data_IF_104341337044
#
_entry.id   IF_104341337044
#
_cell.length_a   1.000
_cell.length_b   1.000
_cell.length_c   1.000
_cell.angle_alpha   90.00
_cell.angle_beta   90.00
_cell.angle_gamma   90.00
#
_symmetry.space_group_name_H-M   'P 1'
#
loop_
_entity.id
_entity.type
_entity.pdbx_description
1 polymer ?
#
# COMPACT_ATOMS: atom_id res chain seq x y z
N UNK A 1 5.89 3.55 16.96
CA UNK A 1 5.52 4.69 15.99
C UNK A 1 4.05 4.69 15.72
N UNK A 2 3.32 5.06 15.76
CA UNK A 2 1.91 4.92 15.07
C UNK A 2 2.14 4.95 13.59
N UNK A 3 1.62 3.82 12.70
CA UNK A 3 1.90 3.66 11.59
C UNK A 3 0.53 4.15 10.96
N UNK A 4 0.37 4.67 9.85
CA UNK A 4 -0.44 4.67 8.99
C UNK A 4 -0.16 4.34 7.55
N UNK A 5 -1.62 3.31 7.30
CA UNK A 5 -1.57 2.78 5.47
C UNK A 5 -2.98 3.28 5.07
N UNK A 6 -2.66 3.70 3.99
CA UNK A 6 -3.93 4.33 3.11
C UNK A 6 -4.49 3.52 2.00
N UNK A 7 -5.74 2.88 1.87
CA UNK A 7 -5.78 1.90 0.45
C UNK A 7 -7.16 2.75 0.24
N UNK A 8 -7.65 2.63 -1.18
CA UNK A 8 -8.68 3.08 -2.13
C UNK A 8 -9.62 1.91 -1.96
N UNK A 9 -10.88 2.09 -1.74
CA UNK A 9 -11.80 1.42 -2.42
C UNK A 9 -12.91 1.38 -3.54
N UNK A 10 -12.62 0.95 -4.71
CA UNK A 10 -13.96 0.87 -5.52
C UNK A 10 -15.03 -0.35 -5.67
N UNK A 11 -15.09 -1.02 -4.44
CA UNK A 11 -16.42 -1.65 -4.43
C UNK A 11 -16.92 -1.35 -3.29
N UNK A 12 -18.32 -2.24 -2.82
CA UNK A 12 -19.46 -2.03 -2.11
C UNK A 12 -18.59 -1.71 -1.07
N UNK A 13 -19.20 -0.75 0.09
CA UNK A 13 -19.13 -0.41 1.52
C UNK A 13 -19.64 -2.15 2.36
N UNK A 14 -20.15 -2.53 1.85
CA UNK A 14 -20.60 -3.83 2.61
C UNK A 14 -19.51 -5.35 2.44
N UNK A 15 -18.75 -4.86 1.46
CA UNK A 15 -17.62 -5.92 1.31
C UNK A 15 -16.46 -5.79 2.17
N UNK A 16 -15.97 -4.63 2.30
CA UNK A 16 -14.83 -4.20 3.73
C UNK A 16 -15.34 -4.55 5.23
N UNK A 17 -17.00 -3.88 5.21
CA UNK A 17 -17.66 -4.03 6.51
C UNK A 17 -17.15 -5.63 6.78
N UNK A 18 -17.87 -6.71 5.69
CA UNK A 18 -17.77 -8.08 5.71
C UNK A 18 -16.27 -8.58 6.29
N UNK A 19 -15.43 -7.56 4.97
CA UNK A 19 -13.98 -8.25 5.83
C UNK A 19 -13.43 -8.14 6.78
N UNK A 20 -13.38 -6.93 7.78
CA UNK A 20 -13.10 -6.75 8.78
C UNK A 20 -14.23 -7.37 9.69
N UNK A 21 -15.26 -7.34 9.68
CA UNK A 21 -15.94 -8.30 10.51
C UNK A 21 -15.83 -9.67 10.80
N UNK A 22 -15.64 -9.88 9.74
CA UNK A 22 -15.32 -11.71 9.55
C UNK A 22 -14.77 -12.51 11.11
N UNK A 23 -15.84 -13.73 11.16
CA UNK A 23 -15.15 -14.46 12.47
C UNK A 23 -15.29 -13.51 13.57
N UNK A 24 -16.03 -12.77 13.85
CA UNK A 24 -15.95 -12.15 15.21
C UNK A 24 -14.32 -11.59 15.91
N UNK A 25 -14.11 -10.92 14.42
CA UNK A 25 -12.65 -10.53 15.27
C UNK A 25 -12.49 -9.28 15.94
N UNK A 26 -13.77 -8.52 15.39
CA UNK A 26 -13.71 -7.22 15.81
C UNK A 26 -13.78 -7.30 17.25
N UNK A 27 -12.75 -6.08 18.21
CA UNK A 27 -13.13 -6.31 19.35
C UNK A 27 -13.98 -4.93 19.75
N UNK A 28 -14.10 -3.71 19.06
CA UNK A 28 -14.82 -2.95 18.98
C UNK A 28 -15.37 -2.34 17.49
N UNK A 29 -16.07 -1.63 17.38
CA UNK A 29 -16.91 -0.55 16.29
C UNK A 29 -16.80 0.82 16.61
N UNK A 30 -16.58 2.24 16.23
CA UNK A 30 -17.40 3.42 16.42
C UNK A 30 -17.40 3.97 15.06
N UNK A 31 -18.41 4.76 15.39
CA UNK A 31 -19.24 5.49 13.92
C UNK A 31 -18.82 7.06 14.42
N UNK A 32 -18.55 7.76 13.30
CA UNK A 32 -18.60 9.21 13.31
C UNK A 32 -19.47 9.65 12.15
N UNK A 33 -20.02 10.36 12.32
CA UNK A 33 -21.21 10.95 11.43
C UNK A 33 -22.57 10.14 11.05
N UNK A 34 -22.64 8.92 11.18
CA UNK A 34 -23.54 8.01 10.70
C UNK A 34 -24.46 7.72 12.09
N UNK A 35 -25.89 8.11 11.94
CA UNK A 35 -26.72 8.21 13.39
C UNK A 35 -26.79 6.65 13.28
N UNK A 36 -26.88 5.62 14.09
CA UNK A 36 -26.94 4.67 14.51
C UNK A 36 -28.34 4.45 14.62
N UNK A 37 -29.28 3.13 14.72
CA UNK A 37 -30.70 3.29 15.33
C UNK A 37 -30.63 3.15 16.19
N UNK A 38 -31.87 3.13 17.26
CA UNK A 38 -32.19 2.52 18.59
C UNK A 38 -31.32 1.78 19.33
N UNK A 39 -31.06 1.78 20.88
CA UNK A 39 -29.92 1.01 21.35
C UNK A 39 -30.81 -0.56 21.39
N UNK A 40 -29.99 -1.53 20.67
CA UNK A 40 -29.81 -3.02 20.63
C UNK A 40 -30.20 -3.46 19.62
N UNK A 41 -30.38 -2.44 18.48
CA UNK A 41 -30.73 -2.90 16.92
C UNK A 41 -29.06 -2.88 16.09
N UNK A 42 -28.67 -4.08 15.26
CA UNK A 42 -27.68 -3.95 14.92
C UNK A 42 -27.62 -2.98 13.43
N UNK A 43 -26.50 -2.26 13.80
CA UNK A 43 -26.24 -1.12 12.89
C UNK A 43 -25.70 -1.73 11.48
N UNK A 44 -25.84 -1.60 10.19
CA UNK A 44 -25.38 -1.69 9.36
C UNK A 44 -24.54 -0.04 8.76
N UNK A 45 -23.74 -0.01 9.31
CA UNK A 45 -22.92 1.13 8.48
C UNK A 45 -22.56 1.13 7.32
N UNK A 46 -22.05 0.37 6.79
CA UNK A 46 -21.86 0.22 5.32
C UNK A 46 -23.42 0.57 4.48
N UNK A 47 -24.20 0.05 4.94
CA UNK A 47 -25.43 0.18 4.02
C UNK A 47 -26.05 1.41 4.13
N UNK A 48 -25.39 2.14 5.33
CA UNK A 48 -25.70 3.61 5.63
C UNK A 48 -24.83 4.62 4.74
N UNK A 49 -23.57 4.86 4.73
CA UNK A 49 -22.75 4.77 3.26
C UNK A 49 -22.79 4.56 2.18
N UNK A 50 -23.17 3.34 2.19
CA UNK A 50 -23.97 2.91 0.29
C UNK A 50 -24.92 4.17 0.12
N UNK A 51 -25.98 4.00 1.18
CA UNK A 51 -27.17 5.06 0.90
C UNK A 51 -26.75 6.50 0.65
N UNK A 52 -26.32 6.99 1.24
CA UNK A 52 -25.53 8.67 1.48
C UNK A 52 -24.74 8.85 -0.13
N UNK A 53 -23.94 7.53 -0.62
CA UNK A 53 -23.50 7.58 -1.96
C UNK A 53 -24.16 8.03 -2.94
N UNK A 54 -25.11 7.07 -2.81
CA UNK A 54 -26.07 7.41 -3.55
C UNK A 54 -27.32 8.11 -3.70
N UNK A 55 -27.43 8.70 -2.45
CA UNK A 55 -28.14 10.24 -2.60
C UNK A 55 -27.46 11.41 -2.96
N UNK A 56 -26.24 11.49 -2.72
CA UNK A 56 -25.55 12.62 -3.84
C UNK A 56 -24.68 11.94 -4.95
N UNK A 57 -25.13 10.80 -5.59
CA UNK A 57 -24.51 10.74 -6.79
C UNK A 57 -23.44 9.98 -7.31
N UNK A 58 -22.61 10.09 -6.45
CA UNK A 58 -21.13 9.65 -6.33
C UNK A 58 -20.59 8.40 -6.51
N UNK A 59 -21.57 7.60 -6.55
CA UNK A 59 -21.36 6.25 -7.29
C UNK A 59 -21.40 5.97 -8.92
N UNK A 60 -21.47 7.21 -9.36
CA UNK A 60 -21.34 6.98 -11.12
C UNK A 60 -19.94 7.08 -11.04
N UNK A 61 -19.18 6.61 -12.12
CA UNK A 61 -17.97 6.72 -12.63
C UNK A 61 -17.71 8.24 -12.90
N UNK A 62 -16.47 8.41 -12.76
CA UNK A 62 -15.96 9.55 -13.14
C UNK A 62 -14.51 9.36 -14.12
N UNK A 63 -14.94 10.59 -15.26
CA UNK A 63 -13.65 10.44 -16.29
C UNK A 63 -13.36 9.11 -16.65
N UNK A 64 -14.88 8.57 -17.01
CA UNK A 64 -14.53 6.85 -17.40
C UNK A 64 -13.59 5.77 -16.14
N UNK A 65 -13.52 6.58 -15.02
CA UNK A 65 -12.95 5.57 -14.05
C UNK A 65 -14.17 5.16 -13.17
N UNK A 66 -13.63 3.65 -12.13
CA UNK A 66 -14.50 3.46 -11.38
C UNK A 66 -14.51 4.20 -10.24
N UNK A 67 -16.00 4.59 -9.79
CA UNK A 67 -15.83 5.45 -8.67
C UNK A 67 -15.21 4.77 -7.23
N UNK A 68 -14.65 5.37 -7.00
CA UNK A 68 -14.14 5.36 -5.31
C UNK A 68 -15.20 5.26 -4.03
N UNK A 69 -15.71 4.47 -3.63
CA UNK A 69 -16.48 3.99 -2.43
C UNK A 69 -16.15 4.80 -1.16
N UNK A 70 -14.92 4.56 -0.59
CA UNK A 70 -14.29 4.77 0.18
C UNK A 70 -12.62 5.11 0.36
N UNK A 71 -11.84 5.24 1.55
CA UNK A 71 -10.64 5.34 1.54
C UNK A 71 -10.48 4.53 3.11
N UNK A 72 -9.67 3.75 3.07
CA UNK A 72 -9.71 2.84 4.21
C UNK A 72 -8.27 3.01 4.61
N UNK A 73 -8.01 3.37 6.07
CA UNK A 73 -6.83 3.48 6.69
C UNK A 73 -6.86 2.88 7.59
N UNK A 74 -5.28 1.84 8.01
CA UNK A 74 -4.89 1.28 8.74
C UNK A 74 -4.22 2.11 9.49
N UNK A 75 -4.62 2.69 11.29
CA UNK A 75 -3.68 3.01 12.49
C UNK A 75 -3.35 1.91 13.12
N UNK A 76 -1.94 1.80 13.53
CA UNK A 76 -1.53 1.11 14.78
C UNK A 76 -0.75 2.13 15.20
N UNK A 77 -0.74 2.08 16.97
CA UNK A 77 0.59 2.26 17.46
C UNK A 77 1.87 1.40 17.63
N UNK A 78 2.79 1.77 18.17
CA UNK A 78 4.13 1.48 18.12
C UNK A 78 3.68 0.58 19.34
N UNK A 79 4.26 -0.58 19.09
CA UNK A 79 4.30 -1.76 20.31
C UNK A 79 4.67 -1.75 21.36
N UNK A 80 5.74 -0.99 21.40
CA UNK A 80 6.51 -0.66 22.60
C UNK A 80 5.29 -0.29 23.51
N UNK A 81 4.60 1.07 23.19
CA UNK A 81 3.56 2.01 23.84
C UNK A 81 2.75 0.76 25.26
N UNK A 82 2.29 -0.11 24.27
CA UNK A 82 1.50 -1.36 24.84
C UNK A 82 -0.10 -0.44 25.09
N UNK A 83 -0.27 -0.16 23.96
CA UNK A 83 -1.67 0.62 23.83
C UNK A 83 -2.81 -0.10 24.05
N UNK A 84 -3.78 0.33 25.15
CA UNK A 84 -5.20 -0.35 26.01
C UNK A 84 -5.88 -0.11 24.07
N UNK A 85 -6.85 -0.62 24.14
CA UNK A 85 -7.97 -0.44 23.22
C UNK A 85 -9.29 0.88 23.23
N UNK A 86 -8.57 1.25 24.78
CA UNK A 86 -9.32 2.32 25.00
C UNK A 86 -8.14 3.53 23.94
N UNK A 87 -7.28 3.52 24.85
CA UNK A 87 -6.06 4.35 23.83
C UNK A 87 -5.94 4.08 22.81
N UNK A 88 -6.58 3.39 22.24
CA UNK A 88 -6.29 3.45 20.17
C UNK A 88 -7.76 4.00 19.88
N UNK A 89 -9.07 3.71 20.99
CA UNK A 89 -10.10 4.19 20.49
C UNK A 89 -9.86 5.55 20.23
N UNK A 90 -9.02 6.38 21.41
CA UNK A 90 -9.34 7.99 21.32
C UNK A 90 -8.59 8.38 20.58
N UNK A 91 -7.22 7.47 20.51
CA UNK A 91 -6.27 7.68 19.17
C UNK A 91 -7.24 7.81 17.40
N UNK A 92 -7.42 7.06 17.35
CA UNK A 92 -8.57 6.44 16.18
C UNK A 92 -9.70 7.78 15.76
N UNK A 93 -10.37 7.57 17.04
CA UNK A 93 -11.70 8.89 16.50
C UNK A 93 -11.04 10.01 16.91
N UNK A 94 -10.44 10.54 17.43
CA UNK A 94 -9.77 12.07 17.45
C UNK A 94 -9.05 12.08 16.23
N UNK A 95 -8.18 11.22 15.52
CA UNK A 95 -7.80 11.54 14.51
C UNK A 95 -8.76 11.31 13.40
N UNK A 96 -9.40 10.92 13.35
CA UNK A 96 -11.14 10.81 12.24
C UNK A 96 -11.55 11.72 12.06
N UNK A 97 -12.37 12.51 13.39
CA UNK A 97 -12.88 13.54 13.38
C UNK A 97 -12.02 15.19 13.01
N UNK A 98 -10.87 14.67 13.10
CA UNK A 98 -10.03 15.91 13.12
C UNK A 98 -9.42 15.96 11.06
N UNK A 99 -9.44 14.86 10.96
CA UNK A 99 -8.91 14.65 9.58
C UNK A 99 -10.30 14.59 8.34
N UNK A 100 -11.35 14.37 8.72
CA UNK A 100 -12.82 13.86 7.85
C UNK A 100 -13.72 14.69 8.82
N UNK A 101 -14.07 15.36 9.05
CA UNK A 101 -15.00 16.22 10.17
C UNK A 101 -16.52 16.08 9.04
N UNK A 102 -16.14 16.05 7.86
CA UNK A 102 -18.08 16.02 7.33
C UNK A 102 -18.02 14.72 6.74
N UNK A 103 -17.37 13.74 6.86
CA UNK A 103 -17.74 12.38 6.41
C UNK A 103 -17.92 10.85 7.14
N UNK A 104 -18.95 10.56 7.04
CA UNK A 104 -19.21 9.12 7.81
C UNK A 104 -17.94 8.51 7.59
N UNK A 105 -17.87 7.90 9.25
CA UNK A 105 -16.63 7.52 9.41
C UNK A 105 -16.79 6.01 10.15
N UNK A 106 -16.68 4.59 10.01
CA UNK A 106 -16.46 3.63 10.52
C UNK A 106 -15.30 3.08 10.95
N UNK A 107 -14.89 2.84 12.25
CA UNK A 107 -14.15 2.62 13.13
C UNK A 107 -13.78 1.20 13.47
N UNK A 108 -13.20 0.37 13.01
CA UNK A 108 -13.31 -1.32 13.31
C UNK A 108 -11.57 -1.35 14.03
N UNK A 109 -11.85 -2.11 14.94
CA UNK A 109 -10.36 -2.60 15.95
C UNK A 109 -10.27 -3.99 16.25
N UNK A 110 -8.98 -4.36 15.76
CA UNK A 110 -8.61 -5.73 15.61
C UNK A 110 -7.13 -5.79 16.37
N UNK A 111 -6.86 -6.91 17.10
CA UNK A 111 -5.75 -7.63 17.00
C UNK A 111 -4.88 -8.88 16.68
N UNK A 112 -5.66 -9.23 15.45
CA UNK A 112 -5.76 -10.57 15.41
C UNK A 112 -4.35 -10.65 13.77
N UNK A 113 -3.63 -9.22 14.39
CA UNK A 113 -2.21 -10.11 13.79
C UNK A 113 -1.04 -10.75 14.54
N UNK A 114 -0.18 -11.09 13.39
CA UNK A 114 0.97 -12.34 14.33
C UNK A 114 1.01 -12.09 15.42
N UNK A 115 1.12 -10.53 15.95
CA UNK A 115 1.79 -10.54 17.30
C UNK A 115 0.98 -9.42 17.98
N UNK A 116 -0.18 -9.80 17.83
CA UNK A 116 -1.53 -9.57 18.97
C UNK A 116 -1.53 -7.73 19.66
N UNK A 117 -0.90 -6.99 18.19
CA UNK A 117 -1.06 -5.67 17.91
C UNK A 117 -2.25 -5.04 17.89
N UNK A 118 -2.88 -4.09 18.84
CA UNK A 118 -3.94 -4.01 18.68
C UNK A 118 -3.79 -2.58 17.29
N UNK A 119 -4.94 -2.43 16.57
CA UNK A 119 -5.13 -1.67 15.25
C UNK A 119 -6.22 -1.55 15.24
N UNK A 120 -6.67 -0.10 14.01
CA UNK A 120 -7.47 0.33 14.09
C UNK A 120 -7.79 0.51 12.41
N UNK A 121 -8.94 -0.13 11.87
CA UNK A 121 -9.30 0.42 10.28
C UNK A 121 -10.18 1.10 10.27
N UNK A 122 -10.01 2.55 9.58
CA UNK A 122 -10.83 3.86 9.65
C UNK A 122 -11.34 3.38 8.27
N UNK A 123 -12.24 3.53 7.67
CA UNK A 123 -13.34 3.48 6.91
C UNK A 123 -14.16 4.80 6.33
N UNK A 124 -13.59 5.05 5.48
CA UNK A 124 -13.89 7.19 5.62
C UNK A 124 -15.20 6.93 4.33
N UNK A 125 -15.84 7.23 4.01
CA UNK A 125 -16.86 7.02 2.89
C UNK A 125 -17.04 8.68 1.70
N UNK A 126 -16.82 7.94 0.67
CA UNK A 126 -15.91 9.10 -0.63
C UNK A 126 -17.27 10.25 -0.72
N UNK A 127 -18.75 10.44 0.40
CA UNK A 127 -19.33 11.78 0.26
C UNK A 127 -19.06 12.32 1.20
N UNK A 128 -18.46 13.74 1.16
CA UNK A 128 -18.58 15.06 2.30
C UNK A 128 -20.63 15.11 2.75
N UNK A 129 -21.11 15.06 3.86
CA UNK A 129 -22.21 15.13 4.28
C UNK A 129 -23.26 16.32 4.17
N UNK A 130 -22.30 17.09 3.77
CA UNK A 130 -22.57 19.03 3.91
C UNK A 130 -22.75 19.31 2.64
N UNK A 131 -21.30 19.02 1.41
CA UNK A 131 -21.25 19.50 0.34
C UNK A 131 -21.59 18.68 -0.50
N UNK A 132 -22.01 17.23 -0.18
CA UNK A 132 -22.08 16.11 -1.20
C UNK A 132 -20.92 16.01 -2.18
N UNK A 133 -19.77 16.44 -2.05
CA UNK A 133 -18.77 16.85 -2.72
C UNK A 133 -18.11 15.33 -2.45
N UNK A 134 -17.05 14.66 -3.52
CA UNK A 134 -16.46 13.49 -3.57
C UNK A 134 -15.14 13.67 -2.39
N UNK A 135 -14.51 12.85 -1.53
CA UNK A 135 -13.32 13.13 -0.47
C UNK A 135 -12.09 13.49 -1.34
N UNK A 136 -12.12 14.57 -1.28
CA UNK A 136 -10.46 14.58 -1.95
C UNK A 136 -9.73 14.35 -1.07
N UNK A 137 -8.23 13.66 -1.39
CA UNK A 137 -7.13 12.69 -1.15
C UNK A 137 -6.38 14.06 -0.10
N UNK A 138 -6.55 13.85 1.21
CA UNK A 138 -5.71 15.06 1.97
C UNK A 138 -4.50 15.06 1.62
N UNK A 139 -3.30 15.38 1.70
CA UNK A 139 -1.95 15.45 2.35
C UNK A 139 -1.56 14.14 2.66
N UNK A 140 -1.32 13.16 2.30
CA UNK A 140 -0.48 11.80 3.40
C UNK A 140 0.21 12.71 4.26
N UNK A 141 1.09 13.46 3.91
CA UNK A 141 2.15 13.59 5.06
C UNK A 141 1.53 14.43 6.14
N UNK A 142 0.57 15.32 5.94
CA UNK A 142 -0.09 16.22 6.98
C UNK A 142 -1.26 15.40 7.67
N UNK A 143 -1.49 14.10 7.18
CA UNK A 143 -2.34 13.02 8.09
C UNK A 143 -1.29 12.28 9.29
N UNK A 144 -0.15 11.53 8.70
CA UNK A 144 0.67 11.49 8.93
C UNK A 144 1.16 12.38 10.78
N UNK A 145 1.57 13.75 10.30
CA UNK A 145 1.53 14.33 11.28
C UNK A 145 0.43 14.68 12.20
N UNK A 146 -0.77 15.11 11.77
CA UNK A 146 -1.69 15.06 12.72
C UNK A 146 -1.69 13.46 13.56
N UNK A 147 -2.05 12.48 12.97
CA UNK A 147 -1.86 11.54 13.75
C UNK A 147 -0.71 11.50 14.95
N UNK A 148 0.13 11.76 14.62
CA UNK A 148 1.44 11.72 15.42
C UNK A 148 1.50 13.12 16.36
N UNK A 149 0.78 13.95 16.12
CA UNK A 149 0.51 15.08 17.09
C UNK A 149 -0.38 14.61 18.34
N UNK A 150 -1.39 13.82 17.61
CA UNK A 150 -2.82 12.87 18.66
C UNK A 150 -1.98 12.01 19.17
N UNK A 151 -1.20 10.86 18.97
CA UNK A 151 -0.63 10.59 19.78
C UNK A 151 0.44 10.62 21.14
N UNK A 152 1.21 11.86 20.76
CA UNK A 152 2.46 12.38 21.09
C UNK A 152 1.50 13.09 22.45
N UNK A 153 0.01 13.80 22.30
CA UNK A 153 -1.10 14.60 23.23
C UNK A 153 -1.55 13.14 24.58
N UNK A 154 -1.65 11.88 23.57
CA UNK A 154 -2.18 10.55 24.25
C UNK A 154 -1.15 9.69 25.53
N UNK A 155 0.16 10.61 25.28
CA UNK A 155 1.24 9.93 26.15
C UNK A 155 1.71 8.73 25.48
N UNK A 156 1.68 8.69 24.11
CA UNK A 156 2.07 7.60 23.79
C UNK A 156 3.52 8.20 22.74
N UNK A 157 4.54 7.05 23.05
CA UNK A 157 5.67 7.71 21.80
C UNK A 157 6.25 8.26 20.41
N UNK A 158 6.81 9.45 20.76
CA UNK A 158 6.99 10.33 19.01
C UNK A 158 7.34 9.23 18.33
N UNK A 159 7.05 9.66 17.18
CA UNK A 159 8.24 9.70 15.92
C UNK A 159 9.29 9.43 16.22
N UNK A 160 10.39 8.72 16.07
CA UNK A 160 11.67 9.23 15.90
C UNK A 160 11.71 9.82 14.49
N UNK A 161 12.25 10.93 14.61
CA UNK A 161 11.91 11.81 12.94
C UNK A 161 13.15 10.77 12.12
N UNK A 162 12.42 10.20 10.53
CA UNK A 162 13.24 9.32 9.83
C UNK A 162 14.68 10.04 9.71
N UNK A 163 15.71 9.36 10.35
CA UNK A 163 17.26 9.84 10.00
C UNK A 163 17.16 10.54 8.73
N UNK A 164 17.83 11.91 8.62
CA UNK A 164 17.46 13.30 8.12
C UNK A 164 17.81 12.98 6.57
N UNK A 165 16.70 12.15 5.91
CA UNK A 165 16.51 11.45 4.34
C UNK A 165 15.71 12.37 3.42
N UNK A 166 14.77 13.83 3.81
CA UNK A 166 14.58 13.93 3.18
C UNK A 166 15.01 15.14 2.20
N UNK A 167 15.04 16.16 3.39
CA UNK A 167 15.36 17.73 2.57
C UNK A 167 17.06 17.96 2.44
N UNK A 168 17.56 18.09 4.07
CA UNK A 168 18.95 18.17 3.90
C UNK A 168 19.38 17.18 2.94
N UNK A 169 19.40 15.63 3.09
CA UNK A 169 19.76 14.68 2.25
C UNK A 169 19.59 15.19 0.23
N UNK A 170 18.22 15.89 0.60
CA UNK A 170 18.41 16.17 -1.07
C UNK A 170 18.97 17.42 -1.54
N UNK A 171 18.88 18.31 -0.13
CA UNK A 171 19.87 20.04 -0.49
C UNK A 171 21.50 19.37 -0.91
N UNK A 172 21.82 18.34 0.35
CA UNK A 172 23.39 17.63 -0.19
C UNK A 172 23.33 17.09 -1.27
N UNK A 173 22.38 15.96 -1.99
CA UNK A 173 22.74 15.55 -3.22
C UNK A 173 22.19 16.26 -4.49
N UNK A 174 21.82 17.61 -4.10
CA UNK A 174 22.00 18.47 -5.48
C UNK A 174 23.24 19.56 -5.42
N UNK A 175 23.99 19.97 -4.21
CA UNK A 175 25.56 20.12 -4.23
C UNK A 175 26.52 18.53 -4.65
N UNK A 176 26.34 17.71 -4.32
CA UNK A 176 27.22 16.66 -4.29
C UNK A 176 26.80 15.92 -6.20
N UNK A 177 27.88 16.15 -6.63
CA UNK A 177 28.07 15.55 -8.31
C UNK A 177 27.23 14.10 -7.48
N UNK A 178 26.07 13.68 -8.79
CA UNK A 178 25.25 12.05 -8.42
C UNK A 178 26.21 11.10 -7.74
N UNK A 179 26.33 11.00 -6.82
CA UNK A 179 27.02 9.65 -6.46
C UNK A 179 25.80 8.81 -7.56
N UNK A 180 26.47 7.73 -8.47
CA UNK A 180 25.61 6.94 -8.90
C UNK A 180 24.90 6.01 -7.81
N UNK A 181 23.88 5.97 -8.05
CA UNK A 181 22.70 5.52 -7.14
C UNK A 181 23.46 3.90 -7.37
N UNK A 182 23.31 3.14 -5.59
CA UNK A 182 24.28 1.98 -5.28
C UNK A 182 22.82 1.54 -6.06
N UNK A 183 23.02 0.89 -6.98
CA UNK A 183 21.80 0.10 -7.86
C UNK A 183 22.29 -1.18 -6.90
N UNK A 184 21.93 -2.15 -6.13
CA UNK A 184 22.63 -3.30 -5.79
C UNK A 184 22.65 -4.44 -7.17
N UNK A 185 23.39 -4.96 -7.73
CA UNK A 185 23.56 -5.95 -8.21
C UNK A 185 22.53 -6.78 -8.53
N UNK A 186 21.92 -7.36 -7.64
CA UNK A 186 21.02 -7.85 -7.33
C UNK A 186 19.81 -7.35 -6.61
N UNK A 187 18.38 -7.15 -7.33
CA UNK A 187 17.30 -6.80 -6.26
C UNK A 187 16.29 -7.81 -6.15
N UNK A 188 16.71 -8.37 -4.79
CA UNK A 188 15.23 -9.44 -4.48
C UNK A 188 14.11 -8.81 -3.24
N UNK A 189 13.03 -8.73 -3.80
CA UNK A 189 12.09 -8.24 -3.23
C UNK A 189 11.51 -8.88 -1.92
N UNK A 190 10.90 -8.02 -0.91
CA UNK A 190 10.30 -8.79 0.10
C UNK A 190 9.64 -9.61 0.11
N UNK A 191 8.39 -9.78 -1.43
CA UNK A 191 7.76 -10.52 -1.38
C UNK A 191 8.02 -12.08 -1.56
N UNK A 192 9.72 -11.95 -3.06
CA UNK A 192 10.14 -12.83 -3.33
C UNK A 192 10.84 -13.47 -2.25
N UNK A 193 11.58 -13.06 -1.06
CA UNK A 193 12.04 -13.58 -0.35
C UNK A 193 11.06 -14.35 1.16
N UNK A 194 9.91 -13.72 0.94
CA UNK A 194 8.68 -14.17 1.55
C UNK A 194 8.51 -15.70 0.78
N UNK A 195 8.33 -15.74 -0.21
CA UNK A 195 7.93 -16.87 -1.09
C UNK A 195 9.02 -18.29 -0.70
N UNK A 196 10.07 -17.47 -0.91
CA UNK A 196 11.44 -18.26 -0.66
C UNK A 196 11.39 -18.75 0.78
N UNK A 197 11.13 -18.32 1.68
CA UNK A 197 11.33 -18.73 2.83
C UNK A 197 10.39 -19.67 3.24
N UNK A 198 9.52 -19.76 2.30
CA UNK A 198 7.83 -20.75 2.39
C UNK A 198 8.04 -22.05 1.63
N UNK A 199 9.44 -22.01 0.57
CA UNK A 199 9.55 -23.03 -0.43
C UNK A 199 8.66 -22.84 -1.45
N UNK A 200 8.18 -21.62 -1.61
CA UNK A 200 7.15 -21.40 -2.79
C UNK A 200 7.69 -20.54 -3.69
N UNK A 201 7.16 -21.49 -5.27
CA UNK A 201 7.83 -21.04 -6.13
C UNK A 201 7.43 -19.63 -6.48
N UNK A 202 8.66 -18.73 -7.19
CA UNK A 202 8.93 -17.58 -7.79
C UNK A 202 9.55 -17.19 -8.43
N UNK A 203 7.92 -16.83 -10.02
CA UNK A 203 8.10 -17.06 -11.10
C UNK A 203 9.51 -15.54 -11.35
N UNK A 204 9.83 -14.81 -10.92
CA UNK A 204 10.92 -13.63 -10.64
C UNK A 204 11.81 -14.18 -10.43
N UNK A 205 12.52 -14.95 -9.68
CA UNK A 205 13.10 -15.78 -8.89
C UNK A 205 13.83 -16.70 -10.25
N UNK A 206 12.86 -17.44 -10.88
CA UNK A 206 12.81 -18.25 -11.66
C UNK A 206 13.82 -18.04 -13.48
N UNK A 207 13.07 -16.49 -13.65
CA UNK A 207 13.81 -15.84 -14.61
C UNK A 207 15.24 -15.10 -13.99
N UNK A 208 15.36 -14.77 -13.00
CA UNK A 208 16.75 -14.39 -12.38
C UNK A 208 17.84 -15.35 -12.39
N UNK A 209 17.75 -16.79 -11.97
CA UNK A 209 18.46 -17.67 -12.03
C UNK A 209 18.63 -17.90 -13.53
N UNK A 210 17.89 -18.01 -14.58
CA UNK A 210 17.72 -18.44 -16.13
C UNK A 210 18.96 -17.74 -16.51
N UNK A 211 18.42 -16.40 -15.88
CA UNK A 211 19.26 -14.94 -16.69
C UNK A 211 20.68 -15.16 -16.27
N UNK A 212 20.90 -15.42 -14.83
CA UNK A 212 22.56 -15.59 -14.50
C UNK A 212 22.86 -16.50 -15.16
N UNK A 213 22.33 -17.70 -15.31
CA UNK A 213 22.78 -18.74 -16.05
C UNK A 213 23.37 -18.40 -17.14
N UNK A 214 22.57 -17.81 -18.53
CA UNK A 214 22.64 -17.99 -19.59
C UNK A 214 23.86 -17.11 -19.58
N UNK A 215 23.67 -15.62 -18.72
CA UNK A 215 24.84 -14.87 -18.88
C UNK A 215 26.71 -15.40 -18.31
N UNK A 216 26.54 -16.24 -17.61
CA UNK A 216 27.58 -16.74 -16.71
C UNK A 216 28.39 -17.38 -18.36
N UNK A 217 27.73 -17.89 -19.70
CA UNK A 217 28.09 -18.85 -20.36
C UNK A 217 27.89 -18.28 -21.84
N UNK A 218 27.02 -17.01 -22.27
CA UNK A 218 27.37 -16.61 -22.85
C UNK A 218 28.40 -15.33 -23.53
N UNK A 219 29.13 -15.15 -24.95
CA UNK A 219 30.26 -14.62 -25.01
C UNK A 219 29.82 -13.06 -25.88
N UNK A 220 28.16 -13.00 -26.54
CA UNK A 220 27.32 -12.26 -26.90
C UNK A 220 26.35 -11.90 -26.87
N UNK A 221 25.36 -10.69 -27.21
CA UNK A 221 24.03 -10.75 -27.17
C UNK A 221 23.37 -11.64 -27.90
N UNK A 222 23.84 -12.19 -29.23
CA UNK A 222 22.81 -12.89 -30.29
C UNK A 222 22.80 -14.23 -29.03
N UNK A 223 24.33 -14.34 -28.59
CA UNK A 223 24.35 -15.95 -27.64
C UNK A 223 23.17 -15.93 -26.44
N UNK A 224 23.66 -14.95 -25.66
CA UNK A 224 22.40 -14.61 -24.37
C UNK A 224 21.15 -15.12 -25.05
N UNK A 225 21.07 -14.23 -26.10
CA UNK A 225 19.16 -14.80 -26.45
C UNK A 225 18.57 -15.65 -26.85
N UNK A 226 19.61 -16.39 -27.55
CA UNK A 226 19.70 -17.94 -27.72
C UNK A 226 19.36 -19.06 -26.83
N UNK A 227 20.54 -18.82 -26.17
CA UNK A 227 20.76 -19.35 -24.48
C UNK A 227 19.11 -19.51 -23.19
N UNK A 228 18.92 -17.95 -23.65
CA UNK A 228 17.75 -17.77 -22.81
C UNK A 228 16.36 -18.21 -23.57
N UNK A 229 16.47 -18.33 -25.02
CA UNK A 229 15.61 -18.83 -25.73
C UNK A 229 15.11 -20.06 -25.33
N UNK A 230 16.03 -21.16 -24.95
CA UNK A 230 16.43 -22.96 -24.78
C UNK A 230 15.80 -22.31 -23.49
N UNK A 231 16.64 -21.87 -22.82
CA UNK A 231 15.68 -21.74 -20.98
C UNK A 231 14.31 -21.24 -20.28
N UNK A 232 13.39 -21.33 -22.05
CA UNK A 232 12.05 -20.55 -22.10
C UNK A 232 11.61 -19.31 -21.40
N UNK A 233 13.09 -18.55 -21.43
CA UNK A 233 12.91 -17.16 -21.00
C UNK A 233 12.45 -16.37 -22.73
N UNK A 234 12.09 -14.68 -22.71
CA UNK A 234 12.47 -14.72 -23.99
C UNK A 234 12.13 -13.00 -23.69
N UNK A 235 13.15 -12.23 -23.99
CA UNK A 235 14.00 -11.09 -24.26
C UNK A 235 13.52 -10.01 -25.19
N UNK A 236 13.07 -9.03 -24.89
CA UNK A 236 12.52 -8.08 -25.38
C UNK A 236 12.74 -6.45 -24.75
N UNK A 237 13.18 -5.68 -26.32
CA UNK A 237 13.42 -4.35 -25.73
C UNK A 237 12.45 -3.75 -24.92
N UNK A 238 12.77 -2.80 -23.66
CA UNK A 238 11.49 -2.03 -23.26
C UNK A 238 10.87 -0.50 -24.29
N UNK A 239 10.15 -0.45 -24.13
CA UNK A 239 9.23 1.17 -24.64
C UNK A 239 10.51 1.87 -25.41
N UNK A 240 10.80 2.23 -26.56
CA UNK A 240 11.27 3.01 -27.43
C UNK A 240 10.91 4.40 -26.66
N UNK A 241 9.75 4.72 -25.74
CA UNK A 241 9.57 6.07 -25.15
C UNK A 241 10.11 6.13 -23.55
N UNK A 242 10.92 4.54 -22.81
CA UNK A 242 11.51 4.50 -21.80
C UNK A 242 12.84 5.37 -21.75
N UNK A 243 12.79 6.32 -20.81
CA UNK A 243 13.93 7.43 -20.12
C UNK A 243 15.28 6.57 -20.38
N UNK A 244 15.46 5.25 -20.13
CA UNK A 244 16.53 4.78 -20.62
C UNK A 244 16.18 3.25 -21.00
N UNK A 245 17.10 2.84 -21.94
CA UNK A 245 17.01 1.11 -22.63
C UNK A 245 17.27 0.44 -21.89
N UNK A 246 16.44 -0.78 -22.09
CA UNK A 246 16.57 -2.27 -20.99
C UNK A 246 15.92 -2.86 -21.49
N UNK A 247 15.96 -4.09 -20.97
CA UNK A 247 15.63 -5.67 -21.33
C UNK A 247 14.52 -6.03 -20.49
N UNK A 248 13.67 -6.47 -21.31
CA UNK A 248 11.95 -6.96 -20.40
C UNK A 248 12.46 -8.54 -20.58
N UNK A 249 12.65 -9.50 -20.02
CA UNK A 249 12.41 -10.75 -19.46
C UNK A 249 10.56 -11.42 -19.16
N UNK A 250 10.32 -12.36 -20.09
CA UNK A 250 9.09 -13.18 -19.70
C UNK A 250 9.27 -14.32 -20.16
N UNK A 251 8.60 -15.32 -19.29
CA UNK A 251 8.32 -17.12 -19.57
C UNK A 251 7.37 -17.13 -20.61
N UNK A 252 8.22 -18.13 -21.41
CA UNK A 252 7.61 -18.21 -22.60
C UNK A 252 6.54 -19.07 -22.91
N UNK A 253 5.90 -20.13 -21.76
CA UNK A 253 4.71 -20.60 -21.35
C UNK A 253 3.52 -19.72 -20.23
N UNK A 254 4.26 -18.35 -19.90
CA UNK A 254 3.75 -17.20 -18.89
C UNK A 254 3.86 -15.87 -19.74
N UNK A 255 3.37 -15.38 -20.83
CA UNK A 255 3.82 -14.59 -21.54
C UNK A 255 3.42 -13.27 -21.08
N UNK A 256 2.80 -13.14 -20.41
CA UNK A 256 2.08 -11.73 -19.11
C UNK A 256 2.77 -12.07 -17.49
N UNK A 257 3.88 -12.46 -17.53
CA UNK A 257 4.70 -12.77 -16.29
C UNK A 257 5.83 -11.97 -17.09
N UNK A 258 6.47 -10.66 -17.31
CA UNK A 258 6.99 -9.72 -17.30
C UNK A 258 8.00 -9.19 -16.19
N UNK A 259 9.57 -8.86 -16.30
CA UNK A 259 9.90 -7.90 -15.44
C UNK A 259 11.38 -7.53 -16.26
N UNK A 260 11.48 -6.51 -15.88
CA UNK A 260 12.46 -5.48 -16.36
C UNK A 260 13.78 -5.78 -16.01
N UNK A 261 14.97 -6.16 -16.64
CA UNK A 261 16.59 -6.21 -15.87
C UNK A 261 16.58 -5.29 -15.32
N UNK A 262 16.39 -4.01 -15.22
CA UNK A 262 16.49 -2.94 -13.93
C UNK A 262 15.84 -3.36 -12.50
N UNK A 263 14.74 -3.97 -12.75
CA UNK A 263 13.75 -4.70 -11.43
C UNK A 263 14.95 -5.94 -10.76
N UNK A 264 15.33 -6.45 -12.03
CA UNK A 264 16.16 -7.86 -11.48
C UNK A 264 17.59 -7.45 -10.49
N UNK A 265 17.95 -6.33 -10.92
CA UNK A 265 18.99 -5.77 -10.39
C UNK A 265 20.42 -5.10 -11.66
N UNK A 266 21.23 -4.62 -11.36
CA UNK A 266 22.05 -3.74 -12.18
C UNK A 266 23.16 -4.81 -12.86
N UNK A 267 23.27 -6.07 -12.75
CA UNK A 267 23.64 -7.06 -13.47
C UNK A 267 22.85 -7.58 -14.78
N UNK A 268 21.48 -7.27 -14.90
CA UNK A 268 20.38 -8.11 -15.27
C UNK A 268 20.34 -6.97 -16.69
N UNK A 269 20.55 -5.98 -16.57
CA UNK A 269 20.22 -4.80 -17.63
C UNK A 269 20.99 -5.12 -18.75
N UNK A 270 20.76 -4.03 -19.88
CA UNK A 270 21.32 -4.47 -21.12
C UNK A 270 23.25 -3.59 -21.31
N UNK A 271 23.17 -2.54 -20.27
CA UNK A 271 24.53 -2.29 -20.32
C UNK A 271 25.44 -2.88 -19.71
N UNK A 272 25.41 -4.29 -19.15
CA UNK A 272 26.08 -5.35 -18.63
C UNK A 272 26.82 -6.45 -19.13
N UNK A 273 26.14 -6.42 -20.53
CA UNK A 273 26.67 -7.80 -21.06
C UNK A 273 27.94 -7.82 -21.67
#
# INVERSE_FOLDING_TARGET
MPMLKAISGHTSTKGIRRYLTKKNRALAEDCLNLDPPEPGRAFDWAAAMDETRRLFGNDSAWRGRRARTYKHYVVSPDPKDGVSLDGLRALATRWAQESFPNHEVAIVYHDDNANGIPHAHVVVNNTDVETGRRLQDPDPKALARSLQRIAESLGMSPLEPPAPSGVAARAARRGARRAPATHRDEHVRRAERELAERGEYSWVADIRARVKVARSVSRSEAEFRSLLASLGVKVSDNSPRAARRDWVYSLADAPTRKVSGERLGLSYGRERL
#
